data_IF_518482741698
#
_entry.id   IF_518482741698
#
_cell.length_a   1.000
_cell.length_b   1.000
_cell.length_c   1.000
_cell.angle_alpha   90.00
_cell.angle_beta   90.00
_cell.angle_gamma   90.00
#
_symmetry.space_group_name_H-M   'P 1'
#
loop_
_entity.id
_entity.type
_entity.pdbx_description
1 polymer ?
#
# COMPACT_ATOMS: atom_id res chain seq x y z
N UNK A 1 29.45 -19.20 -8.21
CA UNK A 1 28.23 -18.53 -8.06
C UNK A 1 27.91 -17.41 -7.64
N UNK A 2 28.12 -16.56 -8.62
CA UNK A 2 28.50 -15.17 -8.13
C UNK A 2 26.77 -15.00 -8.17
N UNK A 3 26.29 -14.44 -6.69
CA UNK A 3 25.41 -14.20 -6.34
C UNK A 3 24.87 -12.47 -6.25
N UNK A 4 24.61 -12.29 -7.42
CA UNK A 4 24.04 -10.50 -7.87
C UNK A 4 23.01 -10.57 -7.05
N UNK A 5 23.79 -9.73 -5.81
CA UNK A 5 22.73 -8.98 -4.87
C UNK A 5 21.94 -8.09 -5.97
N UNK A 6 20.19 -8.49 -5.72
CA UNK A 6 19.43 -7.98 -6.60
C UNK A 6 18.93 -6.28 -6.52
N UNK A 7 19.51 -5.67 -8.23
CA UNK A 7 18.93 -4.17 -7.59
C UNK A 7 18.25 -3.82 -7.07
N UNK A 8 18.54 -2.99 -6.19
CA UNK A 8 17.21 -1.77 -5.21
C UNK A 8 16.12 -1.37 -6.18
N UNK A 9 15.09 -2.03 -6.26
CA UNK A 9 14.09 -1.40 -7.32
C UNK A 9 13.27 -0.58 -6.09
N UNK A 10 12.56 0.49 -6.83
CA UNK A 10 11.60 1.59 -5.77
C UNK A 10 10.23 0.96 -6.11
N UNK A 11 9.49 0.55 -5.22
CA UNK A 11 8.31 -0.24 -5.07
C UNK A 11 6.85 1.04 -4.98
N UNK A 12 7.58 1.92 -4.08
CA UNK A 12 6.56 3.08 -3.91
C UNK A 12 7.57 4.24 -3.30
N UNK A 13 6.95 5.55 -4.17
CA UNK A 13 7.56 6.79 -3.79
C UNK A 13 6.44 7.37 -3.66
N UNK A 14 6.05 8.31 -1.95
CA UNK A 14 4.99 8.76 -1.65
C UNK A 14 5.49 10.30 -0.91
N UNK A 15 4.93 11.38 -1.86
CA UNK A 15 5.86 12.93 -1.47
C UNK A 15 4.87 13.60 -0.24
N UNK A 16 5.65 14.08 0.61
CA UNK A 16 4.76 14.81 1.73
C UNK A 16 4.91 16.08 1.18
N UNK A 17 3.81 16.63 1.19
CA UNK A 17 3.99 18.42 0.77
C UNK A 17 4.16 19.31 1.82
N UNK A 18 3.92 18.50 3.03
CA UNK A 18 4.05 19.38 4.33
C UNK A 18 5.14 21.05 4.53
N UNK A 19 6.08 21.37 3.80
CA UNK A 19 6.47 22.80 3.65
C UNK A 19 7.81 22.22 3.84
N UNK A 20 8.55 20.70 3.64
CA UNK A 20 9.92 20.35 3.07
C UNK A 20 9.78 19.31 1.96
N UNK A 21 10.79 19.59 1.09
CA UNK A 21 11.06 19.06 -0.44
C UNK A 21 11.47 17.38 0.39
N UNK A 22 10.40 16.60 0.99
CA UNK A 22 10.62 15.63 2.03
C UNK A 22 9.59 14.71 0.76
N UNK A 23 10.47 13.81 0.25
CA UNK A 23 10.43 12.53 -1.18
C UNK A 23 10.79 10.83 -0.05
N UNK A 24 9.62 9.94 0.38
CA UNK A 24 9.79 8.88 1.13
C UNK A 24 9.95 7.68 -0.19
N UNK A 25 10.67 7.16 -0.15
CA UNK A 25 11.14 5.93 -1.17
C UNK A 25 10.98 4.84 -0.31
N UNK A 26 9.94 4.04 -0.73
CA UNK A 26 10.62 2.52 -0.61
C UNK A 26 10.77 1.60 -1.54
N UNK A 27 11.78 0.75 -1.28
CA UNK A 27 12.94 -0.27 -1.98
C UNK A 27 12.28 -1.23 -1.91
N UNK A 28 12.54 -2.19 -2.52
CA UNK A 28 12.44 -3.36 -2.87
C UNK A 28 13.28 -4.39 -1.29
N UNK A 29 13.19 -5.07 -0.92
CA UNK A 29 13.91 -5.69 0.60
C UNK A 29 13.74 -5.52 1.64
N UNK A 30 12.64 -4.58 2.24
CA UNK A 30 12.65 -3.79 3.70
C UNK A 30 13.50 -2.69 3.90
N UNK A 31 13.99 -1.92 2.91
CA UNK A 31 14.80 -0.77 3.46
C UNK A 31 14.02 0.57 2.63
N UNK A 32 13.97 1.50 4.00
CA UNK A 32 13.30 2.69 3.67
C UNK A 32 14.72 3.30 2.90
N UNK A 33 14.45 4.20 1.86
CA UNK A 33 14.95 5.39 2.10
C UNK A 33 14.07 7.02 2.13
N UNK A 34 14.49 7.64 3.20
CA UNK A 34 14.45 9.20 3.25
C UNK A 34 15.01 9.74 2.50
N UNK A 35 14.56 10.87 1.52
CA UNK A 35 15.15 11.65 1.13
C UNK A 35 15.34 12.98 0.75
N UNK A 36 15.38 13.59 1.55
CA UNK A 36 14.78 15.18 1.77
C UNK A 36 15.93 16.08 1.72
N UNK A 37 15.11 17.33 1.27
CA UNK A 37 16.03 18.19 1.16
C UNK A 37 15.66 19.87 2.97
N UNK A 38 16.68 19.85 3.22
CA UNK A 38 16.29 21.33 4.29
C UNK A 38 15.74 22.15 3.80
N UNK A 39 16.04 23.09 2.94
CA UNK A 39 16.16 23.95 1.47
C UNK A 39 16.29 23.51 0.53
N UNK A 40 15.10 24.03 -0.41
CA UNK A 40 15.25 24.19 -1.92
C UNK A 40 16.71 23.89 -2.78
N UNK A 41 17.21 25.22 -2.06
CA UNK A 41 19.00 25.15 -2.15
C UNK A 41 19.82 24.04 -2.36
N UNK A 42 19.68 23.22 -0.96
CA UNK A 42 20.36 22.47 -0.69
C UNK A 42 20.43 20.85 -1.66
N UNK A 43 21.70 20.18 -1.57
CA UNK A 43 21.66 19.10 -2.19
C UNK A 43 21.31 17.71 -1.30
N UNK A 44 19.94 16.86 -1.93
CA UNK A 44 19.47 15.97 -1.33
C UNK A 44 19.89 15.05 -0.18
N UNK A 45 19.91 14.88 1.27
CA UNK A 45 20.39 13.99 1.87
C UNK A 45 19.59 12.67 1.96
N UNK A 46 20.14 11.36 2.12
CA UNK A 46 19.34 10.38 1.77
C UNK A 46 19.57 9.58 3.21
N UNK A 47 19.16 9.28 3.54
CA UNK A 47 19.20 8.31 4.98
C UNK A 47 18.57 7.11 4.78
N UNK A 48 19.08 5.81 5.15
CA UNK A 48 18.38 4.67 5.12
C UNK A 48 18.15 3.42 6.01
N UNK A 49 17.18 3.32 6.48
CA UNK A 49 17.06 2.32 7.47
C UNK A 49 16.27 1.39 6.86
N UNK A 50 17.17 0.40 8.31
CA UNK A 50 16.49 -1.12 8.16
C UNK A 50 15.28 -1.50 9.21
N UNK A 51 14.12 -1.77 8.93
CA UNK A 51 13.31 -2.10 10.26
C UNK A 51 11.78 -2.89 10.16
N UNK A 52 11.32 -2.97 10.58
CA UNK A 52 10.08 -3.95 10.51
C UNK A 52 9.13 -3.13 10.31
N UNK A 53 8.92 -2.93 8.96
CA UNK A 53 7.61 -2.02 8.96
C UNK A 53 5.94 -2.38 9.53
N UNK A 54 5.45 -1.75 10.26
CA UNK A 54 4.34 -2.00 10.99
C UNK A 54 3.04 -2.38 9.85
N UNK A 55 2.43 -3.91 9.94
CA UNK A 55 1.63 -4.42 9.30
C UNK A 55 0.05 -4.34 9.60
N UNK A 56 -0.77 -4.49 8.94
CA UNK A 56 -2.27 -4.69 9.44
C UNK A 56 -1.90 -6.37 10.10
N UNK A 57 -2.24 -6.60 10.88
CA UNK A 57 -2.14 -7.76 11.96
C UNK A 57 -3.75 -8.64 11.74
N UNK A 58 -4.83 -7.60 11.52
CA UNK A 58 -5.88 -8.58 11.26
C UNK A 58 -6.31 -9.10 9.76
N UNK A 59 -5.43 -10.32 9.70
CA UNK A 59 -5.73 -10.48 7.94
C UNK A 59 -6.67 -11.97 8.25
N UNK A 60 -7.73 -11.31 8.09
CA UNK A 60 -8.89 -12.78 8.26
C UNK A 60 -9.16 -13.55 6.56
N UNK A 61 -8.95 -12.67 5.80
CA UNK A 61 -9.71 -13.27 4.15
C UNK A 61 -8.27 -13.66 3.55
N UNK A 62 -8.84 -14.82 3.12
CA UNK A 62 -7.35 -15.49 2.85
C UNK A 62 -7.18 -15.42 1.07
N UNK A 63 -7.64 -14.22 0.60
CA UNK A 63 -7.08 -13.55 -0.54
C UNK A 63 -6.26 -12.66 -0.19
N UNK A 64 -4.81 -12.75 -0.99
CA UNK A 64 -4.02 -11.96 -0.63
C UNK A 64 -3.31 -11.41 -1.98
N UNK A 65 -3.41 -10.13 -2.51
CA UNK A 65 -3.51 -8.92 -3.26
C UNK A 65 -1.99 -8.45 -3.23
N UNK A 66 -1.52 -8.83 -4.37
CA UNK A 66 -0.09 -8.12 -4.80
C UNK A 66 -0.77 -6.72 -5.41
N UNK A 67 0.52 -5.93 -3.92
CA UNK A 67 -0.11 -4.07 -4.58
C UNK A 67 0.41 -4.13 -5.87
N UNK A 68 1.28 -4.30 -6.74
CA UNK A 68 2.16 -4.74 -7.83
C UNK A 68 0.77 -5.00 -8.89
N UNK A 69 0.12 -6.00 -8.71
CA UNK A 69 -1.07 -6.20 -9.40
C UNK A 69 -2.37 -5.59 -9.54
N UNK A 70 -1.84 -4.11 -8.91
CA UNK A 70 -3.33 -2.96 -9.02
C UNK A 70 -2.65 -1.77 -9.69
N UNK A 71 -3.59 -1.26 -10.80
CA UNK A 71 -3.11 -0.18 -11.43
C UNK A 71 -4.45 0.84 -11.30
N UNK A 72 -3.81 1.97 -10.18
CA UNK A 72 -4.55 3.19 -9.84
C UNK A 72 -5.05 3.79 -10.77
N UNK A 73 -5.90 3.70 -10.17
CA UNK A 73 -7.27 4.90 -11.66
C UNK A 73 -8.02 6.30 -11.29
N UNK A 74 -8.21 6.24 -9.67
CA UNK A 74 -8.73 7.20 -9.78
C UNK A 74 -8.35 7.79 -8.14
N UNK A 75 -8.01 8.37 -7.33
CA UNK A 75 -8.04 8.97 -6.03
C UNK A 75 -8.92 9.38 -5.59
N UNK A 76 -9.60 8.51 -4.68
CA UNK A 76 -11.21 8.96 -3.74
C UNK A 76 -10.77 9.71 -2.56
N UNK A 77 -9.67 8.98 -1.49
CA UNK A 77 -9.74 10.01 -0.60
C UNK A 77 -7.95 9.97 0.41
N UNK A 78 -7.30 10.13 1.11
CA UNK A 78 -6.13 10.08 1.11
C UNK A 78 -5.67 8.73 1.30
N UNK A 79 -6.85 7.75 1.85
CA UNK A 79 -6.49 5.91 1.97
C UNK A 79 -6.94 5.27 0.74
N UNK A 80 -8.00 5.86 0.30
CA UNK A 80 -9.09 5.13 -0.76
C UNK A 80 -8.58 5.41 -2.44
N UNK A 81 -8.58 4.60 -3.13
CA UNK A 81 -8.08 4.32 -4.61
C UNK A 81 -9.23 3.95 -5.30
N UNK A 82 -9.81 4.13 -6.57
CA UNK A 82 -10.03 2.95 -7.40
C UNK A 82 -8.65 2.44 -7.72
N UNK A 83 -8.84 1.05 -8.29
CA UNK A 83 -8.19 0.48 -9.26
C UNK A 83 -8.43 -0.66 -9.89
N UNK A 84 -7.66 -0.56 -11.10
CA UNK A 84 -8.11 -1.85 -11.44
C UNK A 84 -7.35 -3.36 -10.89
N UNK A 85 -7.59 -4.25 -10.90
CA UNK A 85 -7.00 -5.42 -10.70
C UNK A 85 -6.48 -6.21 -11.57
N UNK A 86 -5.61 -6.52 -11.66
CA UNK A 86 -4.97 -7.69 -13.06
C UNK A 86 -5.04 -8.83 -12.18
N UNK A 87 -5.88 -9.78 -12.72
CA UNK A 87 -6.30 -11.25 -11.90
C UNK A 87 -6.12 -12.89 -12.93
N UNK A 88 -5.12 -12.72 -13.87
CA UNK A 88 -4.60 -13.89 -14.20
C UNK A 88 -5.39 -15.26 -13.43
N UNK A 89 -5.57 -16.11 -13.97
CA UNK A 89 -6.50 -15.84 -15.77
C UNK A 89 -7.89 -15.42 -15.76
N UNK A 90 -8.17 -14.90 -14.33
CA UNK A 90 -9.55 -14.29 -14.73
C UNK A 90 -9.56 -12.75 -15.58
N UNK A 91 -10.62 -12.26 -16.11
CA UNK A 91 -10.54 -10.58 -16.03
C UNK A 91 -10.23 -9.52 -15.48
N UNK A 92 -9.75 -8.51 -15.91
CA UNK A 92 -9.36 -7.62 -14.85
C UNK A 92 -10.42 -6.92 -14.19
N UNK A 93 -10.63 -6.65 -12.95
CA UNK A 93 -12.12 -6.49 -11.82
C UNK A 93 -11.29 -5.05 -11.58
N UNK A 94 -12.79 -3.89 -11.88
CA UNK A 94 -12.78 -2.71 -10.87
C UNK A 94 -12.82 -2.64 -9.19
N UNK A 95 -11.90 -2.37 -8.94
CA UNK A 95 -12.18 -2.01 -7.19
C UNK A 95 -11.54 -1.11 -6.63
N UNK A 96 -12.58 -0.67 -5.66
CA UNK A 96 -12.06 -0.03 -4.44
C UNK A 96 -11.09 -0.56 -3.82
N UNK A 97 -9.67 0.07 -3.46
CA UNK A 97 -8.59 -0.60 -2.63
C UNK A 97 -8.31 0.68 -1.81
N UNK A 98 -7.94 0.50 -0.36
CA UNK A 98 -7.96 0.70 0.49
C UNK A 98 -6.53 0.45 1.21
N UNK A 99 -5.69 1.86 1.39
CA UNK A 99 -4.41 0.98 1.79
C UNK A 99 -3.40 2.44 2.41
N UNK A 100 -2.61 2.08 2.88
CA UNK A 100 -1.29 3.02 3.95
C UNK A 100 -0.66 3.65 2.50
N UNK A 101 -0.32 4.77 2.23
CA UNK A 101 0.84 5.27 1.73
C UNK A 101 1.82 5.66 2.45
N UNK A 102 1.75 6.06 3.79
CA UNK A 102 2.87 5.97 4.66
C UNK A 102 2.78 5.03 5.81
N UNK A 103 3.95 4.65 6.71
CA UNK A 103 3.73 3.50 7.25
C UNK A 103 3.12 3.32 8.66
N UNK A 104 2.83 4.56 8.89
CA UNK A 104 1.74 5.29 9.79
C UNK A 104 0.36 5.36 9.92
N UNK A 105 0.25 5.47 8.74
CA UNK A 105 -1.36 5.08 8.66
C UNK A 105 -2.08 4.01 8.74
N UNK A 106 -1.40 3.10 8.95
CA UNK A 106 -1.52 1.27 9.28
C UNK A 106 -2.45 1.16 10.51
N UNK A 107 -2.56 2.29 11.25
CA UNK A 107 -3.72 2.04 12.03
C UNK A 107 -4.89 2.42 12.25
N UNK A 108 -5.14 2.90 10.50
CA UNK A 108 -6.67 3.68 10.22
C UNK A 108 -6.96 2.33 9.52
N UNK A 109 -5.98 1.91 8.34
CA UNK A 109 -6.33 0.33 7.99
C UNK A 109 -6.72 -0.53 8.74
N UNK A 110 -6.27 -0.70 9.89
CA UNK A 110 -6.06 -1.91 11.20
C UNK A 110 -7.58 -1.25 11.67
N UNK A 111 -7.62 -0.41 11.67
CA UNK A 111 -9.14 -0.58 12.42
C UNK A 111 -10.09 -0.52 11.47
N UNK A 112 -10.40 -0.34 10.33
CA UNK A 112 -11.13 -0.51 9.11
C UNK A 112 -11.28 -2.42 8.68
N UNK A 113 -10.27 -2.72 8.80
CA UNK A 113 -10.16 -4.07 8.48
C UNK A 113 -11.10 -4.82 9.81
N UNK A 114 -10.56 -4.59 10.62
CA UNK A 114 -10.97 -5.37 12.20
C UNK A 114 -12.88 -5.19 11.84
N UNK A 115 -13.87 -3.97 11.40
CA UNK A 115 -14.69 -3.47 10.98
C UNK A 115 -15.22 -4.33 10.34
N UNK A 116 -14.84 -4.65 9.04
CA UNK A 116 -15.36 -5.22 7.61
C UNK A 116 -15.30 -6.78 8.34
N UNK A 117 -14.16 -7.31 9.20
CA UNK A 117 -14.67 -8.87 9.42
C UNK A 117 -15.64 -9.06 10.34
N UNK A 118 -16.56 -8.03 10.96
CA UNK A 118 -17.72 -8.19 11.38
C UNK A 118 -19.03 -7.86 10.54
N UNK A 119 -18.71 -7.08 9.50
CA UNK A 119 -19.27 -6.74 8.53
C UNK A 119 -19.68 -7.36 7.43
N UNK A 120 -18.51 -8.51 6.91
CA UNK A 120 -18.56 -9.24 6.04
C UNK A 120 -19.52 -10.75 7.09
N UNK A 121 -19.59 -11.03 8.30
CA UNK A 121 -20.21 -12.26 8.29
C UNK A 121 -21.61 -11.58 8.63
N UNK A 122 -21.92 -10.81 8.83
CA UNK A 122 -23.26 -9.83 8.39
C UNK A 122 -23.65 -9.63 7.34
N UNK A 123 -23.22 -9.76 6.23
CA UNK A 123 -23.10 -9.55 4.80
C UNK A 123 -23.87 -8.35 4.62
N UNK A 124 -22.78 -7.01 5.52
CA UNK A 124 -23.35 -5.58 5.14
C UNK A 124 -21.91 -4.43 4.59
N UNK A 125 -22.80 -4.20 3.74
CA UNK A 125 -21.84 -3.27 2.81
C UNK A 125 -21.36 -3.61 1.52
N UNK A 126 -19.79 -2.94 1.02
CA UNK A 126 -19.50 -3.78 -0.33
C UNK A 126 -18.56 -5.13 -0.03
N UNK A 127 -19.04 -5.99 -0.94
CA UNK A 127 -17.93 -7.49 -0.85
C UNK A 127 -16.58 -7.15 -0.57
N UNK A 128 -16.05 -7.51 0.80
CA UNK A 128 -14.26 -8.00 0.96
C UNK A 128 -13.70 -8.58 0.11
N UNK A 129 -12.95 -8.39 -0.80
CA UNK A 129 -12.28 -8.84 -1.85
C UNK A 129 -10.87 -9.43 -1.76
N UNK A 130 -9.99 -8.89 -0.58
CA UNK A 130 -8.81 -9.56 -0.18
C UNK A 130 -7.93 -8.38 0.84
N UNK A 131 -6.83 -8.75 0.90
CA UNK A 131 -6.21 -7.51 1.55
C UNK A 131 -5.14 -7.38 0.44
N UNK A 132 -4.53 -6.29 0.41
CA UNK A 132 -3.72 -5.42 -0.18
C UNK A 132 -2.07 -5.90 0.35
N UNK A 133 -1.10 -6.72 0.35
CA UNK A 133 0.09 -6.74 0.44
C UNK A 133 1.27 -6.42 -0.17
N UNK A 134 2.21 -5.57 0.18
CA UNK A 134 3.50 -5.57 -0.90
C UNK A 134 4.66 -6.27 -0.17
N UNK A 135 5.35 -7.35 -0.68
CA UNK A 135 6.32 -7.83 -0.33
C UNK A 135 5.91 -8.74 0.85
N UNK A 136 4.97 -9.42 1.08
CA UNK A 136 4.68 -10.06 2.25
C UNK A 136 4.19 -9.06 3.45
N UNK A 137 3.95 -7.36 3.36
CA UNK A 137 3.52 -6.90 4.69
C UNK A 137 2.17 -6.51 4.09
N UNK A 138 0.88 -6.88 4.89
CA UNK A 138 -0.50 -6.56 4.95
C UNK A 138 -0.42 -5.02 4.86
N UNK A 139 -0.65 -4.05 3.85
CA UNK A 139 -0.90 -2.81 3.94
C UNK A 139 -1.91 -1.88 3.66
N UNK A 140 -3.24 -3.24 3.61
CA UNK A 140 -4.71 -2.41 2.92
C UNK A 140 -5.46 -3.89 2.81
N UNK A 141 -6.56 -3.73 2.53
CA UNK A 141 -8.00 -4.52 1.58
C UNK A 141 -8.29 -3.89 0.39
N UNK A 142 -8.94 -4.57 -0.35
CA UNK A 142 -9.54 -4.30 -1.78
C UNK A 142 -11.13 -4.65 -1.04
N UNK A 143 -12.24 -4.17 -1.72
CA UNK A 143 -13.35 -4.27 -1.88
C UNK A 143 -14.03 -4.29 -3.00
N UNK A 144 -14.93 -4.81 -3.44
CA UNK A 144 -15.86 -4.27 -4.31
C UNK A 144 -16.14 -2.99 -5.09
N UNK A 145 -16.10 -2.54 -6.39
CA UNK A 145 -16.95 -1.24 -5.92
C UNK A 145 -18.16 -1.19 -6.85
N UNK A 146 -18.90 -0.61 -6.02
CA UNK A 146 -20.41 -0.30 -6.20
C UNK A 146 -20.36 0.21 -7.58
N UNK A 147 -21.40 -0.19 -8.58
CA UNK A 147 -22.06 0.74 -10.05
C UNK A 147 -23.29 1.14 -9.43
N UNK A 148 -23.50 2.22 -9.83
CA UNK A 148 -24.87 2.84 -9.66
C UNK A 148 -25.72 2.30 -10.61
#
# INVERSE_FOLDING_TARGET
MSSSTPHPEIISMEFSTGCRDNCYYRILAGRHAHIYRATPKDEPEATFSQGKLASVDTVWHPTMINFMALRKTERLTLLAEEAVWQREPHAPQLIIAKMTRFFWEILYIEAETAIFEHLAALNIGPKFLGHVHENGRVIGFALEKLLD
#
